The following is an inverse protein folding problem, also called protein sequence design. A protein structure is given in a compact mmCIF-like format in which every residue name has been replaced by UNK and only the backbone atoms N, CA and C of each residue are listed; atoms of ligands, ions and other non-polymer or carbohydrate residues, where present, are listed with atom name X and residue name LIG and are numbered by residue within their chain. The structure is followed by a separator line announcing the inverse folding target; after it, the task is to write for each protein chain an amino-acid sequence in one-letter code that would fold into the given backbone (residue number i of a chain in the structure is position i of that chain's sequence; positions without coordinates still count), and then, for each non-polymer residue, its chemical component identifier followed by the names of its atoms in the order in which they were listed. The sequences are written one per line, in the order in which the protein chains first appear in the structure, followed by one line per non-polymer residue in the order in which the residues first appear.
data_IF_979324927857
#
_entry.id   IF_979324927857
#
_cell.length_a   1.000
_cell.length_b   1.000
_cell.length_c   1.000
_cell.angle_alpha   90.00
_cell.angle_beta   90.00
_cell.angle_gamma   90.00
#
_symmetry.space_group_name_H-M   'P 1'
#
loop_
_entity.id
_entity.type
_entity.pdbx_description
1 polymer ?
#
# COMPACT_ATOMS: atom_id res chain seq x y z
N UNK A 1 -12.43 -10.42 -17.77
CA UNK A 1 -11.41 -9.57 -18.29
C UNK A 1 -10.20 -9.52 -17.45
N UNK A 2 -8.73 -9.69 -17.62
CA UNK A 2 -7.59 -10.06 -16.55
C UNK A 2 -7.57 -8.73 -15.96
N UNK A 3 -7.81 -8.90 -14.65
CA UNK A 3 -7.82 -7.99 -13.24
C UNK A 3 -6.26 -7.20 -14.15
N UNK A 4 -5.26 -5.93 -14.10
CA UNK A 4 -4.80 -5.54 -14.57
C UNK A 4 -3.42 -5.70 -15.22
N UNK A 5 -4.91 -5.54 -16.68
CA UNK A 5 -4.25 -5.30 -17.86
C UNK A 5 -4.49 -4.10 -18.86
N UNK A 6 -3.82 -3.40 -18.92
CA UNK A 6 -3.95 -2.18 -19.72
C UNK A 6 -2.99 -2.13 -21.10
N UNK A 7 -4.01 -1.80 -22.30
CA UNK A 7 -3.22 -1.46 -23.56
C UNK A 7 -2.76 -0.22 -23.22
N UNK A 8 -0.99 -0.02 -24.23
CA UNK A 8 -0.82 0.85 -24.64
C UNK A 8 -1.46 1.63 -25.60
N UNK A 9 -1.53 3.16 -25.50
CA UNK A 9 -1.68 3.98 -26.33
C UNK A 9 -0.71 4.66 -27.03
N UNK A 10 -0.65 4.64 -28.33
CA UNK A 10 0.46 4.95 -28.99
C UNK A 10 -0.59 5.74 -30.45
N UNK A 11 0.63 5.97 -31.27
CA UNK A 11 0.01 6.70 -32.54
C UNK A 11 0.73 6.03 -33.49
N UNK A 12 0.19 5.36 -34.83
CA UNK A 12 1.42 4.89 -35.28
C UNK A 12 0.43 5.35 -36.69
N UNK A 13 1.49 6.23 -37.24
CA UNK A 13 1.57 6.61 -38.63
C UNK A 13 2.29 6.20 -39.94
N UNK A 14 3.14 4.81 -39.03
CA UNK A 14 4.57 4.68 -40.42
C UNK A 14 3.64 3.89 -41.30
N UNK A 15 4.29 3.89 -42.36
CA UNK A 15 3.93 3.30 -43.54
C UNK A 15 3.27 1.79 -44.14
N UNK A 16 4.53 0.93 -43.62
CA UNK A 16 3.94 -0.36 -42.63
C UNK A 16 3.51 -0.45 -41.12
N UNK A 17 2.33 -0.72 -40.35
CA UNK A 17 1.86 -0.95 -39.34
C UNK A 17 2.79 -1.58 -38.42
N UNK A 18 3.69 -2.12 -38.95
CA UNK A 18 3.74 -3.74 -37.77
C UNK A 18 4.82 -2.87 -37.10
N UNK A 19 4.75 -2.96 -35.71
CA UNK A 19 5.80 -2.37 -34.28
C UNK A 19 5.95 -4.05 -33.39
N UNK A 20 6.86 -4.01 -32.74
CA UNK A 20 7.44 -5.17 -31.72
C UNK A 20 7.22 -4.76 -30.42
N UNK A 21 7.03 -4.91 -29.31
CA UNK A 21 7.08 -4.40 -28.21
C UNK A 21 7.97 -5.48 -27.39
N UNK A 22 8.56 -4.54 -26.14
CA UNK A 22 9.47 -5.03 -25.10
C UNK A 22 9.77 -4.36 -24.17
N UNK A 23 9.30 -5.34 -23.02
CA UNK A 23 9.71 -5.07 -21.66
C UNK A 23 10.91 -5.65 -20.66
N UNK A 24 11.20 -4.11 -20.62
CA UNK A 24 12.81 -4.15 -19.77
C UNK A 24 13.25 -5.15 -18.70
N UNK A 25 12.22 -5.70 -17.98
CA UNK A 25 11.58 -6.29 -17.06
C UNK A 25 10.77 -7.19 -17.02
N UNK A 26 10.33 -8.51 -17.35
CA UNK A 26 9.54 -9.60 -17.92
C UNK A 26 8.76 -10.00 -16.30
N UNK A 27 9.82 -9.79 -15.63
CA UNK A 27 9.31 -10.16 -13.65
C UNK A 27 8.56 -9.03 -13.17
N UNK A 28 8.49 -7.96 -13.53
CA UNK A 28 7.80 -6.79 -13.46
C UNK A 28 6.60 -6.71 -13.76
N UNK A 29 7.21 -6.29 -15.26
CA UNK A 29 5.55 -6.05 -16.10
C UNK A 29 6.15 -7.01 -17.36
N UNK A 30 5.06 -7.74 -18.22
CA UNK A 30 4.83 -8.40 -19.30
C UNK A 30 4.55 -7.59 -20.42
N UNK A 31 4.38 -7.50 -21.25
CA UNK A 31 3.79 -6.92 -22.93
C UNK A 31 3.63 -7.90 -24.11
N UNK A 32 2.15 -8.24 -24.43
CA UNK A 32 1.89 -8.63 -25.37
C UNK A 32 2.22 -8.18 -26.71
N UNK A 33 2.12 -9.22 -28.05
CA UNK A 33 2.38 -8.39 -29.18
C UNK A 33 1.23 -7.26 -29.50
N UNK A 34 0.04 -7.17 -29.12
CA UNK A 34 -1.15 -6.27 -28.95
C UNK A 34 -0.48 -5.05 -27.92
N UNK A 35 0.22 -5.31 -26.95
CA UNK A 35 0.59 -4.00 -26.34
C UNK A 35 -0.12 -4.22 -25.44
N UNK A 36 -0.51 -5.29 -24.98
CA UNK A 36 -1.33 -5.37 -23.59
C UNK A 36 -0.17 -5.64 -22.76
N UNK A 37 -0.11 -4.68 -21.58
CA UNK A 37 1.03 -4.45 -20.46
C UNK A 37 0.18 -5.27 -19.65
N UNK A 38 0.73 -6.20 -18.54
CA UNK A 38 0.17 -6.68 -17.23
C UNK A 38 1.53 -6.92 -16.38
N UNK A 39 0.90 -6.35 -15.28
CA UNK A 39 1.33 -6.00 -14.07
C UNK A 39 1.82 -7.41 -13.28
N UNK A 40 2.64 -7.69 -12.57
CA UNK A 40 3.27 -9.48 -12.17
C UNK A 40 3.68 -9.22 -11.28
N UNK A 41 4.63 -7.81 -11.18
CA UNK A 41 5.29 -7.58 -9.14
C UNK A 41 5.51 -5.94 -9.08
N UNK A 42 5.80 -5.66 -8.30
CA UNK A 42 5.60 -4.11 -7.48
C UNK A 42 7.62 -4.20 -8.09
N UNK A 43 7.44 -2.77 -8.71
CA UNK A 43 9.00 -2.17 -9.27
C UNK A 43 8.97 -1.51 -10.43
N UNK A 44 9.30 -1.14 -11.17
CA UNK A 44 9.48 -0.76 -12.33
C UNK A 44 10.09 -1.43 -13.61
N UNK A 45 9.78 -0.96 -14.52
CA UNK A 45 9.61 -1.20 -15.82
C UNK A 45 9.33 -0.81 -17.35
N UNK A 46 10.54 -0.42 -18.30
CA UNK A 46 10.29 0.32 -19.08
C UNK A 46 9.73 -0.91 -20.00
N UNK A 47 8.87 -0.10 -21.17
CA UNK A 47 8.19 -0.71 -22.45
C UNK A 47 8.84 -0.02 -23.39
N UNK A 48 9.55 -1.21 -24.35
CA UNK A 48 9.99 0.17 -26.02
C UNK A 48 9.12 -0.93 -26.55
N UNK A 49 8.48 0.09 -27.87
CA UNK A 49 8.19 0.03 -28.69
C UNK A 49 8.60 0.49 -29.88
N UNK A 50 8.81 -0.88 -30.70
CA UNK A 50 10.14 -0.35 -32.15
C UNK A 50 9.27 -0.42 -33.40
N UNK A 51 9.58 0.19 -34.75
CA UNK A 51 9.39 0.02 -35.81
C UNK A 51 9.72 -1.48 -36.89
N UNK A 52 8.27 -2.03 -37.17
CA UNK A 52 9.47 -3.49 -37.98
C UNK A 52 10.61 -2.79 -38.88
N UNK A 53 10.50 -1.60 -39.52
CA UNK A 53 12.31 -1.55 -40.20
C UNK A 53 13.44 -0.86 -38.66
N UNK A 54 13.19 -1.00 -37.52
CA UNK A 54 13.76 -0.54 -36.67
C UNK A 54 14.21 1.38 -36.53
N UNK A 55 13.71 2.03 -37.39
CA UNK A 55 13.78 3.59 -37.69
C UNK A 55 13.21 4.01 -36.69
N UNK A 56 11.89 3.54 -35.66
CA UNK A 56 11.32 4.61 -34.78
C UNK A 56 11.21 3.55 -33.51
N UNK A 57 11.59 4.45 -32.48
CA UNK A 57 11.39 3.75 -31.45
C UNK A 57 10.72 4.88 -30.14
N UNK A 58 10.29 4.50 -29.43
CA UNK A 58 9.78 5.29 -28.15
C UNK A 58 9.31 4.01 -26.89
N UNK A 59 9.29 4.62 -25.53
CA UNK A 59 9.28 3.83 -24.39
C UNK A 59 8.14 4.68 -23.53
N UNK A 60 7.53 3.77 -22.52
CA UNK A 60 7.11 4.22 -21.68
C UNK A 60 7.52 3.46 -20.64
N UNK A 61 7.67 4.27 -19.30
CA UNK A 61 8.10 3.81 -17.75
C UNK A 61 6.84 3.57 -17.28
N UNK A 62 6.18 1.79 -16.80
CA UNK A 62 5.47 1.34 -16.18
C UNK A 62 6.28 1.02 -14.43
N UNK A 63 5.06 1.70 -13.74
CA UNK A 63 5.51 1.35 -12.17
C UNK A 63 4.19 0.84 -11.85
N UNK A 64 4.90 -0.46 -11.11
CA UNK A 64 4.26 -1.36 -10.74
C UNK A 64 3.98 -1.31 -9.17
N UNK A 65 2.86 -1.08 -8.51
CA UNK A 65 2.62 -0.59 -7.03
C UNK A 65 1.85 -2.07 -6.42
N UNK A 66 2.04 -1.92 -5.14
CA UNK A 66 0.80 -2.64 -3.98
C UNK A 66 -0.13 -1.66 -3.59
N UNK A 67 -1.44 -2.74 -3.08
CA UNK A 67 -2.22 -1.91 -2.40
C UNK A 67 -1.59 -1.13 -1.51
N UNK A 68 -0.82 -1.17 -0.46
CA UNK A 68 -0.18 -0.28 0.35
C UNK A 68 0.60 0.88 -0.09
N UNK A 69 1.02 0.98 -0.90
CA UNK A 69 2.11 2.17 -1.30
C UNK A 69 0.60 3.15 -1.81
N UNK A 70 -0.53 2.79 -1.59
CA UNK A 70 -1.69 3.60 -1.56
C UNK A 70 -2.17 4.57 -0.02
N UNK A 71 -1.64 3.66 0.99
CA UNK A 71 -2.73 3.27 2.54
C UNK A 71 -1.93 4.27 2.55
N UNK A 72 -2.20 5.84 3.73
CA UNK A 72 -1.75 6.70 4.76
C UNK A 72 -2.24 6.06 6.03
N UNK A 73 -1.29 5.13 6.74
CA UNK A 73 -1.86 4.90 8.01
C UNK A 73 -0.86 6.18 9.18
N UNK A 74 -1.51 6.73 10.38
CA UNK A 74 -1.55 7.79 10.97
C UNK A 74 -1.36 7.48 12.44
N UNK A 75 -1.07 8.12 13.20
CA UNK A 75 -1.80 7.96 14.99
C UNK A 75 -2.48 9.66 14.74
N UNK A 76 -3.59 9.72 15.34
CA UNK A 76 -3.83 11.18 15.62
C UNK A 76 -3.66 11.90 16.83
N UNK A 77 -3.33 10.88 17.65
CA UNK A 77 -3.19 11.61 19.19
C UNK A 77 -3.08 10.67 19.99
N UNK A 78 -2.50 10.68 21.38
CA UNK A 78 -3.03 9.62 22.69
C UNK A 78 -3.77 10.94 23.25
N UNK A 79 -4.81 10.31 23.46
CA UNK A 79 -5.70 11.05 25.04
C UNK A 79 -5.60 9.92 25.95
N UNK A 80 -4.53 10.26 27.16
CA UNK A 80 -4.41 9.53 28.25
C UNK A 80 -3.06 10.08 29.03
N UNK A 81 -2.46 8.85 30.32
CA UNK A 81 -1.32 9.80 30.91
C UNK A 81 -0.35 8.64 30.03
N UNK A 82 0.84 9.66 30.22
CA UNK A 82 2.12 8.97 30.12
C UNK A 82 2.83 9.34 30.89
N UNK A 83 4.11 8.15 31.54
CA UNK A 83 4.52 8.50 32.37
C UNK A 83 5.70 7.91 32.49
N UNK A 84 7.41 8.16 31.86
CA UNK A 84 8.31 7.86 31.91
C UNK A 84 7.95 7.06 30.37
N UNK A 85 7.58 7.74 29.84
CA UNK A 85 7.16 6.70 28.30
C UNK A 85 6.32 5.56 28.43
N UNK A 86 5.84 4.98 29.34
CA UNK A 86 4.68 4.34 29.77
C UNK A 86 3.28 4.97 29.13
N UNK A 87 2.49 4.54 28.48
CA UNK A 87 1.17 4.94 28.36
C UNK A 87 0.50 3.87 29.19
N UNK A 88 -0.28 4.66 30.22
CA UNK A 88 -1.11 3.97 31.11
C UNK A 88 -2.31 3.50 30.84
N UNK A 89 -2.61 2.38 31.53
CA UNK A 89 -3.83 1.54 30.89
C UNK A 89 -4.85 2.73 31.37
N UNK A 90 -5.98 2.97 30.55
CA UNK A 90 -7.20 3.28 29.87
C UNK A 90 -6.56 4.13 29.13
N UNK A 91 -5.86 4.55 28.55
CA UNK A 91 -5.18 6.10 28.04
C UNK A 91 -5.80 5.36 26.47
N UNK A 92 -6.00 6.39 25.35
CA UNK A 92 -6.78 6.09 24.12
C UNK A 92 -5.54 6.44 23.16
N UNK A 93 -5.32 5.96 22.12
CA UNK A 93 -4.83 6.06 21.10
C UNK A 93 -5.90 6.40 19.90
N UNK A 94 -5.67 7.07 19.11
CA UNK A 94 -6.73 7.26 17.73
C UNK A 94 -5.58 7.26 16.86
N UNK A 95 -6.18 6.19 15.62
CA UNK A 95 -5.31 5.47 14.46
C UNK A 95 -6.10 5.98 13.16
N UNK A 96 -5.50 6.46 12.60
CA UNK A 96 -6.96 6.65 11.19
C UNK A 96 -6.14 5.84 10.12
N UNK A 97 -6.79 5.41 8.86
CA UNK A 97 -6.29 4.75 7.75
C UNK A 97 -6.88 5.26 6.73
N UNK A 98 -6.17 5.92 5.83
CA UNK A 98 -6.29 6.28 4.47
C UNK A 98 -6.44 5.85 3.66
N UNK A 99 -7.47 5.34 2.60
CA UNK A 99 -7.42 4.40 1.15
C UNK A 99 -6.98 5.52 -0.08
N UNK A 100 -6.46 5.76 -0.46
CA UNK A 100 -6.15 6.87 -1.31
C UNK A 100 -6.08 5.88 -3.25
N UNK A 101 -6.66 4.60 -2.91
CA UNK A 101 -6.48 3.90 -4.08
C UNK A 101 -8.00 3.89 -4.38
N UNK A 102 -7.88 3.91 -5.94
CA UNK A 102 -9.31 3.27 -6.55
C UNK A 102 -10.10 2.35 -6.73
N UNK A 103 -9.93 1.56 -5.00
CA UNK A 103 -10.52 0.21 -4.93
C UNK A 103 -10.93 0.16 -3.73
N UNK A 104 -11.72 -0.63 -3.06
CA UNK A 104 -12.11 -1.01 -1.51
C UNK A 104 -11.14 -2.25 -1.38
N UNK A 105 -10.65 -1.67 0.34
CA UNK A 105 -10.03 -2.81 0.61
C UNK A 105 -10.36 -3.43 1.52
N UNK A 106 -10.41 -4.35 3.18
CA UNK A 106 -10.79 -4.98 4.10
C UNK A 106 -9.73 -4.63 4.86
N UNK A 107 -9.71 -3.83 5.98
CA UNK A 107 -9.30 -3.79 7.50
C UNK A 107 -9.76 -5.04 8.21
N UNK A 108 -8.81 -5.90 8.04
CA UNK A 108 -8.75 -7.48 9.22
C UNK A 108 -8.92 -6.98 10.49
N UNK A 109 -7.99 -5.96 11.00
CA UNK A 109 -7.28 -5.84 12.75
C UNK A 109 -6.53 -4.97 12.69
N UNK A 110 -6.07 -4.59 13.75
CA UNK A 110 -5.57 -3.58 14.35
C UNK A 110 -4.58 -4.21 15.54
N UNK A 111 -3.15 -4.05 15.74
CA UNK A 111 -2.86 -4.74 16.83
C UNK A 111 -1.53 -3.55 17.12
N UNK A 112 -1.44 -3.43 17.90
CA UNK A 112 -0.56 -2.84 18.76
C UNK A 112 1.21 -2.81 19.45
N UNK A 113 2.39 -2.18 19.29
CA UNK A 113 3.33 -3.08 19.27
C UNK A 113 4.04 -1.42 20.11
N UNK A 114 4.70 -2.34 21.47
CA UNK A 114 5.74 -1.23 22.09
C UNK A 114 6.53 -1.51 21.11
N UNK A 115 7.05 0.15 21.01
CA UNK A 115 8.18 0.07 20.03
C UNK A 115 9.51 -0.08 21.37
N UNK A 116 9.66 -0.72 22.52
CA UNK A 116 10.41 -0.43 23.42
C UNK A 116 11.07 -2.05 23.18
N UNK A 117 10.31 -2.80 23.89
CA UNK A 117 10.22 -4.74 24.00
C UNK A 117 9.73 -4.79 22.42
N UNK A 118 9.51 -4.80 21.73
CA UNK A 118 8.51 -5.02 20.72
C UNK A 118 7.61 -6.16 20.88
N UNK A 119 7.07 -5.88 22.35
CA UNK A 119 5.99 -7.31 22.63
C UNK A 119 5.06 -6.19 21.76
N UNK A 120 4.03 -7.29 21.04
CA UNK A 120 2.83 -7.47 20.48
C UNK A 120 1.49 -7.22 21.51
N UNK A 121 0.66 -6.69 21.61
CA UNK A 121 -0.66 -6.79 22.04
C UNK A 121 -1.48 -7.95 21.67
N UNK A 122 -2.57 -7.63 21.80
CA UNK A 122 -3.66 -8.33 21.64
C UNK A 122 -3.76 -7.71 20.12
N UNK A 123 -4.49 -8.60 19.43
CA UNK A 123 -5.33 -8.26 17.91
C UNK A 123 -6.46 -7.83 18.24
N UNK A 124 -6.95 -6.99 17.95
CA UNK A 124 -8.36 -6.59 17.37
C UNK A 124 -8.70 -6.75 16.28
N UNK A 125 -9.84 -7.12 15.99
CA UNK A 125 -10.40 -7.62 15.12
C UNK A 125 -11.48 -6.72 14.97
N UNK A 126 -11.41 -6.15 13.49
CA UNK A 126 -12.21 -5.21 12.73
C UNK A 126 -13.38 -5.56 11.71
N UNK A 127 -12.67 -5.63 10.48
CA UNK A 127 -13.49 -6.78 9.67
C UNK A 127 -14.37 -5.53 8.82
N UNK A 128 -13.81 -4.63 8.50
CA UNK A 128 -14.64 -3.44 8.06
C UNK A 128 -13.98 -3.09 6.82
N UNK A 129 -15.10 -2.41 5.76
CA UNK A 129 -14.38 -2.06 4.71
C UNK A 129 -14.28 -0.86 4.43
N UNK A 130 -12.71 -0.46 3.79
CA UNK A 130 -12.70 0.95 3.61
C UNK A 130 -12.33 1.47 2.26
N UNK A 131 -13.31 2.21 1.55
CA UNK A 131 -13.94 2.57 0.39
C UNK A 131 -13.03 3.10 -0.25
N UNK A 132 -12.70 3.24 -1.02
CA UNK A 132 -11.76 3.78 -2.61
C UNK A 132 -11.84 5.23 -1.93
N UNK A 133 -10.98 6.55 -2.09
CA UNK A 133 -10.83 7.47 -1.47
C UNK A 133 -10.97 7.85 0.06
N UNK A 134 -11.59 7.08 0.82
CA UNK A 134 -12.23 7.15 2.07
C UNK A 134 -11.34 6.83 3.28
N UNK A 135 -10.86 7.41 4.34
CA UNK A 135 -10.61 7.06 5.30
C UNK A 135 -11.48 6.84 6.75
N UNK A 136 -10.57 5.98 7.88
CA UNK A 136 -11.57 5.42 8.86
C UNK A 136 -10.83 6.17 9.87
N UNK A 137 -10.98 5.80 11.25
CA UNK A 137 -10.09 5.87 12.51
C UNK A 137 -10.78 4.92 13.48
N UNK A 138 -9.72 5.30 14.39
CA UNK A 138 -9.84 3.42 15.28
C UNK A 138 -9.87 4.54 16.89
N UNK A 139 -10.23 4.46 17.88
CA UNK A 139 -9.77 4.34 18.67
C UNK A 139 -9.40 3.20 19.87
N UNK A 140 -8.02 2.83 20.41
CA UNK A 140 -7.21 1.54 20.19
C UNK A 140 -6.98 2.04 22.40
N UNK A 141 -7.78 1.53 23.15
CA UNK A 141 -7.90 2.09 24.52
C UNK A 141 -6.58 1.16 24.92
N UNK A 142 -5.69 1.61 25.81
CA UNK A 142 -4.77 0.74 26.64
C UNK A 142 -4.93 -0.20 27.71
N UNK A 143 -4.31 -1.25 27.50
CA UNK A 143 -4.81 -2.71 28.75
C UNK A 143 -3.58 -2.63 30.04
N UNK A 144 -4.63 -3.31 30.86
CA UNK A 144 -3.61 -3.16 31.91
C UNK A 144 -2.33 -2.85 32.39
N UNK A 145 -1.37 -3.14 31.55
CA UNK A 145 -0.22 -3.21 31.54
C UNK A 145 0.55 -1.70 30.80
N UNK A 146 -0.03 -1.06 30.50
CA UNK A 146 0.24 -0.02 29.85
C UNK A 146 0.87 0.04 28.36
N UNK A 147 1.19 0.48 27.78
CA UNK A 147 2.26 0.29 26.61
C UNK A 147 3.67 1.05 26.60
N UNK A 148 4.71 1.04 26.35
CA UNK A 148 6.02 2.15 26.11
C UNK A 148 5.88 2.85 24.94
N UNK A 149 5.67 4.16 24.56
CA UNK A 149 6.16 4.88 23.33
C UNK A 149 7.19 4.92 23.08
N UNK A 150 7.79 4.83 21.79
CA UNK A 150 7.31 4.82 20.60
C UNK A 150 5.65 3.52 20.75
N UNK A 151 4.91 3.72 19.96
CA UNK A 151 3.78 2.65 19.73
C UNK A 151 3.42 2.43 18.11
N UNK A 152 3.54 1.33 17.61
CA UNK A 152 3.50 1.06 16.54
C UNK A 152 2.15 0.43 16.34
N UNK A 153 1.14 0.69 15.49
CA UNK A 153 0.09 0.41 15.07
C UNK A 153 0.00 -0.57 13.76
N UNK A 154 -0.03 -1.69 13.76
CA UNK A 154 -0.07 -2.77 12.52
C UNK A 154 -1.16 -2.99 11.92
N UNK A 155 -1.79 -2.81 10.83
CA UNK A 155 -2.83 -2.55 10.04
C UNK A 155 -2.87 -3.82 9.62
N UNK A 156 -3.59 -4.74 8.91
CA UNK A 156 -3.75 -6.05 8.63
C UNK A 156 -5.20 -5.63 8.20
N UNK A 157 -4.53 -5.70 6.31
CA UNK A 157 -5.08 -5.44 5.01
C UNK A 157 -5.48 -6.49 4.40
N UNK A 158 -6.63 -6.78 4.07
CA UNK A 158 -7.30 -8.03 3.05
C UNK A 158 -7.23 -6.89 1.50
N UNK A 159 -6.82 -7.13 0.64
CA UNK A 159 -6.99 -7.05 -0.79
C UNK A 159 -6.67 -8.33 -2.04
N UNK A 160 -7.73 -8.61 -2.66
CA UNK A 160 -7.41 -9.59 -3.75
C UNK A 160 -6.95 -10.80 -3.24
N UNK A 161 -7.73 -11.52 -2.19
CA UNK A 161 -7.59 -12.58 -1.32
C UNK A 161 -5.84 -12.81 -0.79
N UNK A 162 -4.71 -11.66 -0.52
CA UNK A 162 -3.57 -11.35 -0.26
C UNK A 162 -3.53 -10.61 1.02
N UNK A 163 -3.21 -10.47 2.14
CA UNK A 163 -3.02 -10.13 3.09
C UNK A 163 -1.70 -9.01 3.44
N UNK A 164 -1.77 -7.88 3.65
CA UNK A 164 -0.37 -6.55 3.44
C UNK A 164 -0.65 -6.28 4.75
N UNK A 165 0.67 -6.03 5.63
CA UNK A 165 0.90 -4.91 7.07
C UNK A 165 1.20 -3.85 6.32
N UNK A 166 0.37 -2.98 6.96
CA UNK A 166 1.02 -1.08 7.12
C UNK A 166 0.99 -0.41 8.24
N UNK A 167 2.10 -0.24 8.51
CA UNK A 167 2.36 0.77 9.84
C UNK A 167 1.95 2.46 10.51
N UNK A 168 1.37 2.38 11.56
CA UNK A 168 1.61 3.75 12.05
C UNK A 168 2.26 3.92 13.02
N UNK A 169 3.23 5.17 13.44
CA UNK A 169 4.20 5.01 14.78
C UNK A 169 3.14 6.51 15.32
N UNK A 170 2.78 5.74 17.05
CA UNK A 170 2.99 7.09 17.51
C UNK A 170 4.20 7.66 18.41
N UNK A 171 4.93 8.58 18.33
CA UNK A 171 5.83 9.23 18.61
C UNK A 171 5.19 10.22 19.75
N UNK A 172 5.41 9.27 21.37
CA UNK A 172 5.76 11.12 22.39
C UNK A 172 6.30 11.80 22.09
N UNK A 173 6.54 12.87 21.83
CA UNK A 173 6.92 14.28 21.67
C UNK A 173 7.79 14.87 23.00
N UNK A 174 8.11 14.11 23.76
CA UNK A 174 8.57 14.51 25.04
C UNK A 174 10.24 14.29 25.16
N UNK A 175 10.86 13.89 24.28
CA UNK A 175 12.18 14.72 24.15
C UNK A 175 13.01 14.56 22.63
#
# INVERSE_FOLDING_TARGET
MEEGAEKLKYTNNLKDKKVTFKSSNPEIATVSEEGMVKAISRGKATITIVSADGQYSDNCEVIVKNIVDYLEASCLGCNGVVINGLIQSGSKLNWSLINKSNVDIVLKSLQLVDGVTGSAGNEMDVEDKVPAGQGVSYTVTIGRLGIYAPVTCRYKIEYNNKTYIVEAVYKNSLW
#
